data_IF_979387444701
#
_entry.id   IF_979387444701
#
_cell.length_a   1.000
_cell.length_b   1.000
_cell.length_c   1.000
_cell.angle_alpha   90.00
_cell.angle_beta   90.00
_cell.angle_gamma   90.00
#
_symmetry.space_group_name_H-M   'P 1'
#
loop_
_entity.id
_entity.type
_entity.pdbx_description
1 polymer ?
#
# COMPACT_ATOMS: atom_id res chain seq x y z
N UNK A 1 50.00 3.42 15.22
CA UNK A 1 48.56 3.81 15.12
C UNK A 1 48.24 3.26 13.44
N UNK A 2 47.78 2.26 13.32
CA UNK A 2 47.84 1.29 11.99
C UNK A 2 46.75 1.85 11.09
N UNK A 3 47.21 2.35 9.55
CA UNK A 3 46.01 2.78 8.27
C UNK A 3 45.17 2.13 8.16
N UNK A 4 44.71 0.97 8.90
CA UNK A 4 43.24 0.35 9.17
C UNK A 4 42.63 1.37 10.25
N UNK A 5 43.16 1.51 11.33
CA UNK A 5 42.33 2.48 12.14
C UNK A 5 41.98 4.09 11.84
N UNK A 6 42.51 4.40 10.43
CA UNK A 6 42.64 5.63 9.76
C UNK A 6 41.63 5.21 8.65
N UNK A 7 41.59 4.32 7.85
CA UNK A 7 40.60 4.04 6.44
C UNK A 7 39.18 3.53 7.80
N UNK A 8 39.47 3.17 8.86
CA UNK A 8 38.23 2.68 9.01
C UNK A 8 37.38 3.93 9.62
N UNK A 9 37.74 4.81 10.12
CA UNK A 9 37.85 6.47 10.65
C UNK A 9 37.19 7.29 9.54
N UNK A 10 38.11 7.05 8.49
CA UNK A 10 37.59 8.07 6.97
C UNK A 10 35.92 7.13 6.45
N UNK A 11 35.92 5.80 6.53
CA UNK A 11 34.91 5.09 6.16
C UNK A 11 33.80 5.35 7.03
N UNK A 12 34.02 5.70 8.56
CA UNK A 12 32.78 5.79 9.58
C UNK A 12 32.38 7.40 9.08
N UNK A 13 33.54 8.40 9.08
CA UNK A 13 32.84 9.81 8.77
C UNK A 13 32.22 10.37 7.51
N UNK A 14 31.98 9.08 6.44
CA UNK A 14 31.23 9.19 5.45
C UNK A 14 30.08 8.56 5.20
N UNK A 15 29.69 7.28 5.97
CA UNK A 15 28.48 6.39 6.13
C UNK A 15 27.58 6.98 6.65
N UNK A 16 27.11 8.19 6.88
CA UNK A 16 25.98 9.02 7.10
C UNK A 16 25.05 9.13 5.44
N UNK A 17 23.83 7.99 5.57
CA UNK A 17 23.31 8.58 4.58
C UNK A 17 22.39 9.94 4.59
N UNK A 18 21.92 9.87 3.09
CA UNK A 18 21.17 11.18 3.91
C UNK A 18 19.43 11.52 4.57
N UNK A 19 19.72 12.58 4.75
CA UNK A 19 18.05 12.47 5.81
C UNK A 19 17.21 11.72 4.77
N UNK A 20 17.14 12.06 3.58
CA UNK A 20 16.15 11.91 2.57
C UNK A 20 15.98 9.88 2.43
N UNK A 21 16.94 9.66 2.71
CA UNK A 21 17.42 7.98 2.40
C UNK A 21 16.84 7.20 3.42
N UNK A 22 17.50 7.75 4.80
CA UNK A 22 17.25 7.86 6.31
C UNK A 22 15.58 7.42 6.49
N UNK A 23 14.97 8.08 6.11
CA UNK A 23 13.44 8.67 5.97
C UNK A 23 12.78 7.39 5.23
N UNK A 24 12.74 7.46 4.12
CA UNK A 24 13.06 6.65 3.02
C UNK A 24 12.66 5.30 3.75
N UNK A 25 14.37 4.74 3.96
CA UNK A 25 14.49 3.53 4.44
C UNK A 25 13.72 3.08 5.85
N UNK A 26 13.23 4.42 7.10
CA UNK A 26 12.58 3.82 8.10
C UNK A 26 10.84 3.46 7.54
N UNK A 27 10.44 4.37 6.31
CA UNK A 27 9.14 3.79 5.87
C UNK A 27 9.45 2.67 5.51
N UNK A 28 10.38 2.16 4.68
CA UNK A 28 10.75 0.81 4.16
C UNK A 28 10.63 -0.42 4.81
N UNK A 29 11.07 0.38 6.30
CA UNK A 29 11.25 -0.83 7.55
C UNK A 29 9.84 -1.01 8.01
N UNK A 30 8.96 0.23 8.47
CA UNK A 30 7.68 0.18 8.57
C UNK A 30 6.91 -0.69 7.59
N UNK A 31 7.01 -0.56 6.59
CA UNK A 31 6.11 -1.36 5.64
C UNK A 31 6.51 -3.08 5.89
N UNK A 32 7.88 -2.90 5.97
CA UNK A 32 7.62 -4.73 6.28
C UNK A 32 7.55 -5.18 7.35
N UNK A 33 7.46 -4.30 8.47
CA UNK A 33 7.12 -4.43 9.88
C UNK A 33 5.62 -4.85 9.63
N UNK A 34 4.77 -3.61 8.90
CA UNK A 34 3.42 -3.74 8.92
C UNK A 34 2.76 -5.14 8.60
N UNK A 35 3.72 -5.55 7.19
CA UNK A 35 3.80 -6.89 6.20
C UNK A 35 3.61 -8.40 7.26
N UNK A 36 4.80 -8.06 8.30
CA UNK A 36 5.09 -9.27 9.37
C UNK A 36 3.82 -9.71 10.29
N UNK A 37 3.21 -7.88 10.81
CA UNK A 37 2.14 -8.03 11.66
C UNK A 37 0.71 -7.83 11.22
N UNK A 38 0.43 -8.00 9.62
CA UNK A 38 -0.66 -8.44 9.32
C UNK A 38 -0.94 -9.78 8.86
N UNK A 39 0.26 -10.40 8.35
CA UNK A 39 0.24 -11.74 8.36
C UNK A 39 -0.14 -12.68 9.19
N UNK A 40 0.95 -12.31 10.65
CA UNK A 40 0.59 -12.83 12.58
C UNK A 40 -0.87 -12.86 11.91
N UNK A 41 -1.48 -11.59 12.24
CA UNK A 41 -3.49 -11.34 12.41
C UNK A 41 -3.74 -12.25 11.68
N UNK A 42 -3.62 -12.32 10.38
CA UNK A 42 -4.00 -13.25 9.96
C UNK A 42 -4.10 -14.50 9.92
N UNK A 43 -2.74 -15.17 10.27
CA UNK A 43 -2.75 -16.65 10.57
C UNK A 43 -3.51 -17.04 11.94
N UNK A 44 -3.50 -15.82 13.03
CA UNK A 44 -4.51 -16.22 14.34
C UNK A 44 -5.84 -15.68 13.81
N UNK A 45 -6.67 -14.99 13.05
CA UNK A 45 -7.75 -14.96 12.19
C UNK A 45 -8.05 -16.53 12.17
N UNK A 46 -7.26 -16.63 11.10
CA UNK A 46 -7.55 -18.31 10.70
C UNK A 46 -7.36 -19.38 11.57
N UNK A 47 -7.01 -18.71 12.67
CA UNK A 47 -6.49 -20.17 14.17
C UNK A 47 -7.92 -20.34 15.32
N UNK A 48 -8.77 -18.73 14.69
CA UNK A 48 -9.17 -18.47 15.81
C UNK A 48 -10.78 -18.50 15.54
N UNK A 49 -11.22 -19.45 13.89
CA UNK A 49 -12.19 -19.44 13.26
C UNK A 49 -13.32 -20.76 13.90
N UNK A 50 -12.36 -21.98 15.06
CA UNK A 50 -12.93 -22.34 15.94
C UNK A 50 -13.40 -21.81 17.48
N UNK A 51 -12.97 -20.35 17.97
CA UNK A 51 -13.82 -19.88 18.97
C UNK A 51 -14.65 -18.91 18.16
N UNK A 52 -15.74 -18.24 19.07
CA UNK A 52 -16.53 -17.11 18.64
C UNK A 52 -15.32 -16.13 19.35
N UNK A 53 -14.70 -15.30 18.14
CA UNK A 53 -13.99 -13.89 18.27
C UNK A 53 -14.61 -12.94 17.46
N UNK A 54 -15.66 -12.94 17.79
CA UNK A 54 -16.71 -12.11 16.98
C UNK A 54 -16.04 -10.62 17.43
N UNK A 55 -15.98 -9.80 16.25
CA UNK A 55 -15.31 -8.05 16.72
C UNK A 55 -14.50 -7.42 16.00
N UNK A 56 -14.98 -6.39 15.28
CA UNK A 56 -13.96 -5.54 14.46
C UNK A 56 -12.35 -5.53 14.78
N UNK A 57 -11.57 -5.72 16.33
CA UNK A 57 -10.76 -6.15 16.59
C UNK A 57 -10.05 -6.87 16.08
N UNK A 58 -10.77 -7.90 15.80
CA UNK A 58 -9.73 -9.54 15.55
C UNK A 58 -9.84 -9.26 14.09
N UNK A 59 -9.94 -8.46 13.61
CA UNK A 59 -10.30 -8.13 11.76
C UNK A 59 -8.55 -7.93 11.20
N UNK A 60 -8.16 -8.74 10.37
CA UNK A 60 -6.24 -8.41 9.94
C UNK A 60 -6.50 -6.93 9.70
N UNK A 61 -7.72 -6.38 8.95
CA UNK A 61 -7.51 -4.82 8.68
C UNK A 61 -7.05 -4.03 9.80
N UNK A 62 -7.70 -4.35 10.95
CA UNK A 62 -7.51 -3.67 12.11
C UNK A 62 -6.35 -3.49 13.10
N UNK A 63 -6.06 -5.26 13.89
CA UNK A 63 -5.26 -5.15 14.22
C UNK A 63 -3.63 -6.04 13.83
N UNK A 64 -3.89 -6.22 12.08
CA UNK A 64 -2.41 -6.39 11.57
C UNK A 64 -2.28 -5.15 10.78
N UNK A 65 -3.08 -4.19 10.56
CA UNK A 65 -2.83 -2.78 9.52
C UNK A 65 -3.33 -1.52 10.03
N UNK A 66 -4.66 -1.24 10.54
CA UNK A 66 -4.76 0.13 11.37
C UNK A 66 -4.02 0.19 12.87
N UNK A 67 -4.24 -0.53 13.51
CA UNK A 67 -3.81 -0.08 14.92
C UNK A 67 -1.99 -0.31 15.01
N UNK A 68 -1.05 -1.01 14.07
CA UNK A 68 0.16 -0.92 13.99
C UNK A 68 0.58 0.31 12.95
N UNK A 69 -0.51 0.67 12.17
CA UNK A 69 0.32 1.88 11.28
C UNK A 69 -0.34 3.45 12.31
N UNK A 70 -1.13 3.55 13.14
CA UNK A 70 -1.12 4.51 14.30
C UNK A 70 -0.58 4.36 15.34
N UNK A 71 0.01 3.18 15.82
CA UNK A 71 1.34 3.15 16.90
C UNK A 71 2.43 3.50 15.86
N UNK A 72 2.76 3.58 15.02
CA UNK A 72 4.22 3.93 14.13
C UNK A 72 3.97 5.53 14.12
N UNK A 73 2.29 5.66 14.11
CA UNK A 73 2.18 7.48 13.35
C UNK A 73 2.81 8.06 15.14
N UNK A 74 2.08 7.68 15.81
CA UNK A 74 2.60 8.50 17.39
C UNK A 74 3.96 8.21 17.34
N UNK A 75 4.46 7.20 17.28
CA UNK A 75 5.98 7.20 18.12
C UNK A 75 6.41 7.99 16.76
N UNK A 76 6.60 8.57 15.52
CA UNK A 76 6.95 9.52 14.37
C UNK A 76 6.18 10.83 14.60
N UNK A 77 5.35 10.59 15.44
CA UNK A 77 4.68 12.57 16.41
C UNK A 77 3.65 13.22 15.05
N UNK A 78 3.21 11.85 14.42
CA UNK A 78 2.28 12.91 13.32
C UNK A 78 1.36 12.44 13.46
N UNK A 79 0.58 13.88 14.03
CA UNK A 79 -0.86 13.79 14.26
C UNK A 79 -2.06 13.92 12.89
N UNK A 80 -2.53 12.62 13.37
CA UNK A 80 -3.62 12.16 12.70
C UNK A 80 -5.07 12.62 13.01
N UNK A 81 -5.44 13.68 11.80
CA UNK A 81 -6.99 14.24 12.01
C UNK A 81 -8.38 13.35 11.77
N UNK A 82 -8.58 12.57 12.49
CA UNK A 82 -10.33 12.01 12.82
C UNK A 82 -11.15 13.44 12.60
N UNK A 83 -11.37 14.41 12.68
CA UNK A 83 -12.13 15.68 12.09
C UNK A 83 -12.63 15.61 10.83
N UNK A 84 -14.48 15.47 11.16
CA UNK A 84 -14.83 16.18 9.82
C UNK A 84 -13.77 16.82 8.53
N UNK A 85 -14.38 16.81 7.21
CA UNK A 85 -13.89 17.94 6.84
C UNK A 85 -14.66 19.27 6.91
N UNK A 86 -14.22 19.94 6.44
CA UNK A 86 -14.21 21.63 6.54
C UNK A 86 -15.35 21.56 5.80
N UNK A 87 -16.84 22.27 6.06
CA UNK A 87 -17.80 22.74 5.27
C UNK A 87 -17.47 22.94 3.88
N UNK A 88 -16.74 23.76 3.77
CA UNK A 88 -16.24 24.41 2.60
C UNK A 88 -15.64 23.40 1.46
N UNK A 89 -15.01 22.15 2.35
CA UNK A 89 -14.15 21.00 1.20
C UNK A 89 -15.23 19.74 1.27
N UNK A 90 -16.38 19.93 1.40
CA UNK A 90 -17.29 18.63 1.51
C UNK A 90 -17.98 17.74 0.13
N UNK A 91 -17.59 19.18 -0.85
CA UNK A 91 -17.65 18.69 -2.15
C UNK A 91 -16.38 17.72 -2.39
N UNK A 92 -15.26 18.42 -2.66
CA UNK A 92 -14.36 17.33 -2.53
C UNK A 92 -14.07 16.36 -2.26
N UNK A 93 -14.12 16.14 -0.93
CA UNK A 93 -14.02 14.96 0.07
C UNK A 93 -15.09 13.88 -0.68
N UNK A 94 -16.55 14.73 -0.90
CA UNK A 94 -17.27 13.70 -1.37
C UNK A 94 -16.59 12.98 -2.91
N UNK A 95 -16.42 13.93 -3.99
CA UNK A 95 -15.58 13.70 -5.29
C UNK A 95 -14.39 12.99 -5.15
N UNK A 96 -13.96 12.94 -4.19
CA UNK A 96 -12.62 12.06 -3.62
C UNK A 96 -12.68 10.59 -3.23
N UNK A 97 -13.83 10.67 -2.28
CA UNK A 97 -14.75 9.01 -2.22
C UNK A 97 -15.11 8.48 -2.86
N UNK A 98 -16.01 8.88 -4.36
CA UNK A 98 -16.26 8.60 -5.22
C UNK A 98 -16.22 7.88 -6.83
N UNK A 99 -14.54 9.05 -6.54
CA UNK A 99 -14.08 9.14 -8.01
C UNK A 99 -13.48 7.32 -8.07
N UNK A 100 -12.52 6.92 -7.23
CA UNK A 100 -12.05 5.57 -7.45
C UNK A 100 -13.63 4.48 -7.30
N UNK A 101 -14.26 4.31 -7.55
CA UNK A 101 -15.97 4.02 -7.29
C UNK A 101 -15.97 3.95 -9.00
N UNK A 102 -16.42 5.51 -9.51
CA UNK A 102 -16.63 5.59 -10.66
C UNK A 102 -15.90 4.77 -11.79
N UNK A 103 -14.48 5.15 -11.13
CA UNK A 103 -13.30 4.32 -12.56
C UNK A 103 -13.54 2.91 -12.55
N UNK A 104 -13.82 2.65 -11.27
CA UNK A 104 -14.24 0.37 -11.53
C UNK A 104 -15.49 0.58 -12.27
N UNK A 105 -16.18 1.62 -12.39
CA UNK A 105 -17.27 0.95 -13.27
C UNK A 105 -16.87 1.72 -14.81
N UNK A 106 -16.30 2.60 -15.06
CA UNK A 106 -15.68 3.16 -15.70
C UNK A 106 -15.11 2.25 -16.59
N UNK A 107 -14.09 1.39 -15.67
CA UNK A 107 -13.44 0.32 -16.64
C UNK A 107 -13.97 -0.40 -16.64
N UNK A 108 -15.20 -0.88 -16.07
CA UNK A 108 -16.13 -2.10 -16.38
C UNK A 108 -16.49 -1.69 -18.24
N UNK A 109 -17.16 -0.31 -17.74
CA UNK A 109 -17.90 -0.14 -19.30
C UNK A 109 -17.25 -0.11 -20.84
N UNK A 110 -15.35 0.01 -20.47
CA UNK A 110 -14.54 0.43 -21.09
C UNK A 110 -14.61 -0.97 -21.88
N UNK A 111 -14.20 -1.85 -20.50
CA UNK A 111 -14.23 -3.73 -21.52
C UNK A 111 -15.17 -4.52 -21.90
N UNK A 112 -16.35 -4.34 -21.22
CA UNK A 112 -17.25 -4.62 -21.96
C UNK A 112 -18.03 -4.00 -22.82
N UNK A 113 -18.17 -2.64 -23.27
CA UNK A 113 -18.17 -2.25 -24.66
C UNK A 113 -16.72 -2.16 -25.54
N UNK A 114 -15.71 -1.89 -25.14
CA UNK A 114 -14.86 -1.54 -26.01
C UNK A 114 -13.41 -3.01 -26.35
N UNK A 115 -14.05 -4.30 -25.59
CA UNK A 115 -13.19 -5.24 -25.79
C UNK A 115 -13.84 -6.48 -25.26
N UNK A 116 -15.28 -6.98 -25.39
CA UNK A 116 -16.48 -7.74 -25.52
C UNK A 116 -15.68 -8.40 -24.16
N UNK A 117 -14.85 -8.21 -23.31
CA UNK A 117 -14.53 -8.36 -22.31
C UNK A 117 -15.39 -8.00 -20.80
N UNK A 118 -15.32 -9.46 -19.89
CA UNK A 118 -15.89 -9.08 -18.48
C UNK A 118 -15.23 -8.55 -17.80
N UNK A 119 -14.93 -7.54 -16.51
CA UNK A 119 -14.20 -7.68 -15.71
C UNK A 119 -14.20 -8.19 -14.75
N UNK A 120 -15.30 -8.87 -14.05
CA UNK A 120 -14.97 -9.78 -13.62
C UNK A 120 -14.56 -11.34 -13.52
N UNK A 121 -14.25 -11.86 -14.71
CA UNK A 121 -13.81 -12.67 -15.97
C UNK A 121 -12.16 -11.94 -15.83
N UNK A 122 -11.94 -10.92 -15.74
CA UNK A 122 -10.50 -10.68 -16.12
C UNK A 122 -10.17 -10.29 -14.74
N UNK A 123 -10.85 -10.26 -13.49
CA UNK A 123 -10.26 -10.02 -12.34
C UNK A 123 -10.30 -11.85 -11.73
N UNK A 124 -10.99 -12.22 -12.12
CA UNK A 124 -11.05 -14.19 -11.44
C UNK A 124 -12.10 -14.31 -10.02
N UNK A 125 -12.82 -13.47 -9.78
CA UNK A 125 -14.18 -13.51 -9.11
C UNK A 125 -15.17 -14.69 -9.41
N UNK A 126 -15.41 -15.20 -8.72
CA UNK A 126 -16.99 -16.26 -8.26
C UNK A 126 -17.85 -15.94 -7.27
N UNK A 127 -19.10 -15.91 -7.99
CA UNK A 127 -20.10 -15.89 -6.88
C UNK A 127 -21.09 -16.75 -7.20
N UNK A 128 -21.74 -17.75 -6.01
CA UNK A 128 -23.30 -18.39 -5.93
C UNK A 128 -23.80 -17.90 -7.13
N UNK A 129 -24.66 -18.67 -8.18
CA UNK A 129 -25.53 -17.61 -9.20
C UNK A 129 -26.49 -17.45 -8.44
N UNK A 130 -27.23 -17.68 -7.11
CA UNK A 130 -28.11 -17.22 -6.54
C UNK A 130 -27.95 -16.58 -5.26
N UNK A 131 -27.21 -16.12 -5.21
CA UNK A 131 -26.45 -14.36 -4.06
C UNK A 131 -27.33 -13.34 -4.98
N UNK A 132 -27.80 -12.88 -3.79
CA UNK A 132 -28.37 -11.33 -4.19
C UNK A 132 -27.61 -10.25 -3.93
N UNK A 133 -27.35 -9.13 -5.14
CA UNK A 133 -26.55 -8.03 -4.63
C UNK A 133 -26.34 -7.38 -3.20
N UNK A 134 -28.09 -6.79 -2.57
CA UNK A 134 -28.14 -6.55 -1.29
C UNK A 134 -27.54 -7.72 -0.37
N UNK A 135 -27.57 -9.13 -0.35
CA UNK A 135 -27.32 -9.83 0.70
C UNK A 135 -25.71 -9.74 0.50
N UNK A 136 -25.28 -9.54 -0.90
CA UNK A 136 -23.50 -9.56 -1.08
C UNK A 136 -23.05 -8.22 -0.49
N UNK A 137 -23.46 -6.92 -0.98
CA UNK A 137 -23.51 -5.73 -0.26
C UNK A 137 -23.17 -5.93 1.66
N UNK A 138 -24.60 -5.90 2.04
CA UNK A 138 -24.75 -6.54 3.20
C UNK A 138 -23.50 -7.34 4.01
N UNK A 139 -23.11 -8.21 3.36
CA UNK A 139 -22.26 -9.16 4.35
C UNK A 139 -20.56 -8.43 4.38
N UNK A 140 -20.60 -7.93 2.67
CA UNK A 140 -19.31 -7.03 2.77
C UNK A 140 -19.06 -5.64 3.43
N UNK A 141 -19.87 -5.53 3.64
CA UNK A 141 -19.66 -4.15 4.77
C UNK A 141 -19.27 -3.89 5.46
N UNK A 142 -19.07 -4.37 6.43
CA UNK A 142 -18.24 -4.43 7.16
C UNK A 142 -16.89 -4.89 7.18
N UNK A 143 -16.39 -6.16 6.10
CA UNK A 143 -14.80 -6.44 5.80
C UNK A 143 -14.71 -5.19 4.93
N UNK A 144 -15.25 -4.37 4.47
CA UNK A 144 -14.92 -3.33 3.20
C UNK A 144 -14.91 -1.71 3.74
N UNK A 145 -15.32 -1.34 4.92
CA UNK A 145 -15.70 -0.59 6.04
C UNK A 145 -14.01 -0.66 6.82
N UNK A 146 -14.00 -2.10 7.23
CA UNK A 146 -12.39 -2.28 8.10
C UNK A 146 -10.99 -2.00 7.22
N UNK A 147 -11.62 -2.75 6.40
CA UNK A 147 -10.29 -2.49 4.80
C UNK A 147 -9.69 -1.00 4.55
N UNK A 148 -11.29 -0.31 4.51
CA UNK A 148 -11.35 1.10 4.07
C UNK A 148 -10.53 1.52 5.30
N UNK A 149 -11.19 1.95 6.47
CA UNK A 149 -10.13 2.43 7.23
C UNK A 149 -8.79 2.33 7.82
N UNK A 150 -7.99 0.76 7.56
CA UNK A 150 -6.71 0.36 7.70
C UNK A 150 -6.21 0.74 6.63
N UNK A 151 -6.76 0.64 5.12
CA UNK A 151 -5.80 0.89 3.95
C UNK A 151 -5.87 2.72 3.84
N UNK A 152 -6.58 3.61 4.38
CA UNK A 152 -7.48 5.23 4.48
C UNK A 152 -6.19 5.65 5.68
N UNK A 153 -6.00 5.01 6.71
CA UNK A 153 -4.74 5.41 7.27
C UNK A 153 -4.13 4.92 7.26
N UNK A 154 -3.19 4.01 6.40
CA UNK A 154 -2.01 3.84 5.81
C UNK A 154 -1.76 5.27 4.78
N UNK A 155 -2.44 5.28 3.83
CA UNK A 155 -2.64 6.51 3.04
C UNK A 155 -2.22 7.87 3.91
N UNK A 156 -2.88 8.08 4.35
CA UNK A 156 -2.76 9.35 4.95
C UNK A 156 -1.31 9.44 5.63
N UNK A 157 -0.76 8.48 6.29
CA UNK A 157 0.38 8.50 7.57
C UNK A 157 1.62 8.24 6.36
N UNK A 158 1.22 7.40 5.09
CA UNK A 158 2.68 7.33 4.49
C UNK A 158 2.42 8.85 3.70
N UNK A 159 1.20 9.48 3.33
CA UNK A 159 1.42 10.71 2.79
C UNK A 159 2.14 11.76 3.75
N UNK A 160 1.97 11.99 4.93
CA UNK A 160 2.28 12.83 6.00
C UNK A 160 3.76 12.78 6.53
N UNK A 161 4.08 11.22 6.10
CA UNK A 161 5.89 10.79 6.59
C UNK A 161 6.49 11.88 5.06
N UNK A 162 5.80 11.20 3.97
CA UNK A 162 6.65 11.65 2.86
C UNK A 162 7.13 13.09 2.78
N UNK A 163 5.50 14.10 2.97
CA UNK A 163 5.53 15.31 2.63
C UNK A 163 5.91 16.17 3.83
N UNK A 164 6.26 15.72 5.11
CA UNK A 164 6.68 16.03 6.39
C UNK A 164 8.12 16.03 6.61
N UNK A 165 8.56 14.30 6.78
CA UNK A 165 9.95 13.86 6.86
C UNK A 165 10.96 14.35 5.65
N UNK A 166 10.24 13.62 4.13
CA UNK A 166 11.38 13.95 3.32
C UNK A 166 11.43 15.00 2.38
N UNK A 167 10.38 15.95 3.01
CA UNK A 167 9.83 17.38 1.94
C UNK A 167 9.42 17.16 0.62
N UNK A 168 8.46 16.22 0.23
CA UNK A 168 8.42 16.04 -1.08
C UNK A 168 7.05 17.04 -1.08
N UNK A 169 6.92 17.33 -2.67
CA UNK A 169 6.11 18.50 -3.26
C UNK A 169 4.51 17.68 -3.22
N UNK A 170 3.13 18.16 -3.08
CA UNK A 170 2.31 17.88 -2.97
C UNK A 170 1.89 16.69 -3.65
N UNK A 171 2.54 16.85 -5.37
CA UNK A 171 2.41 15.99 -6.43
C UNK A 171 3.02 14.59 -6.30
N UNK A 172 4.33 14.95 -5.56
CA UNK A 172 5.54 13.89 -5.63
C UNK A 172 4.81 12.98 -4.26
N UNK A 173 4.54 13.20 -3.29
CA UNK A 173 4.06 12.90 -2.32
C UNK A 173 2.73 12.01 -2.50
N UNK A 174 1.88 12.52 -3.19
CA UNK A 174 0.52 11.55 -4.00
C UNK A 174 1.07 10.49 -4.28
N UNK A 175 1.72 10.53 -6.07
CA UNK A 175 2.90 9.57 -6.52
C UNK A 175 3.23 8.36 -5.46
N UNK A 176 4.64 9.14 -4.53
CA UNK A 176 4.95 8.00 -3.53
C UNK A 176 3.68 7.38 -2.78
N UNK A 177 3.07 8.27 -2.05
CA UNK A 177 2.07 7.28 -1.47
C UNK A 177 1.49 6.15 -2.16
N UNK A 178 0.70 6.61 -3.55
CA UNK A 178 0.08 5.54 -4.21
C UNK A 178 1.10 4.12 -4.32
N UNK A 179 2.71 4.45 -4.77
CA UNK A 179 3.56 3.80 -5.14
C UNK A 179 4.24 2.96 -3.66
N UNK A 180 4.10 3.34 -2.71
CA UNK A 180 4.45 2.10 -1.46
C UNK A 180 2.85 1.81 -1.02
N UNK A 181 2.02 2.65 -1.22
CA UNK A 181 0.84 1.62 -0.69
C UNK A 181 0.00 0.62 -1.43
N UNK A 182 0.35 0.63 -2.64
CA UNK A 182 0.51 -0.43 -3.96
C UNK A 182 1.63 -1.45 -3.63
N UNK A 183 3.02 -1.23 -3.02
CA UNK A 183 3.90 -2.27 -2.73
C UNK A 183 3.58 -2.72 -1.83
N UNK A 184 3.28 -2.64 -0.86
CA UNK A 184 2.38 -2.91 0.48
C UNK A 184 1.51 -3.66 0.13
N UNK A 185 0.35 -3.68 -0.55
CA UNK A 185 -0.79 -4.39 -0.62
C UNK A 185 -0.77 -5.59 -1.50
N UNK A 186 -0.03 -5.21 -2.87
CA UNK A 186 -0.31 -5.87 -4.02
C UNK A 186 1.23 -6.94 -3.79
N UNK A 187 2.24 -6.75 -3.34
CA UNK A 187 3.23 -7.39 -3.27
C UNK A 187 3.61 -8.20 -2.14
N UNK A 188 4.28 -6.79 -0.80
CA UNK A 188 4.74 -7.68 0.57
C UNK A 188 3.37 -8.22 1.42
N UNK A 189 2.15 -7.18 1.22
CA UNK A 189 0.97 -8.17 2.63
C UNK A 189 0.48 -9.28 1.41
N UNK A 190 -0.03 -9.41 -0.26
CA UNK A 190 -0.13 -10.89 -0.21
C UNK A 190 0.69 -11.80 -0.71
N UNK A 191 1.66 -11.86 -0.96
CA UNK A 191 3.43 -12.64 -0.80
C UNK A 191 2.79 -12.75 0.75
N UNK A 192 3.16 -11.94 2.30
CA UNK A 192 2.78 -12.43 3.20
C UNK A 192 1.55 -13.79 3.86
N UNK A 193 0.43 -13.22 3.27
CA UNK A 193 -0.48 -14.14 2.91
C UNK A 193 -0.93 -15.36 2.70
N UNK A 194 0.42 -15.40 1.48
CA UNK A 194 0.32 -17.20 0.58
C UNK A 194 0.99 -17.84 1.40
N UNK A 195 2.22 -16.94 2.41
CA UNK A 195 3.07 -17.93 3.37
C UNK A 195 2.23 -18.61 4.20
N UNK A 196 1.10 -18.04 4.65
CA UNK A 196 0.48 -18.18 5.61
C UNK A 196 -0.47 -19.22 5.27
N UNK A 197 -1.00 -18.99 3.88
CA UNK A 197 -2.07 -20.18 3.74
C UNK A 197 -1.44 -21.78 3.31
N UNK A 198 -0.16 -21.46 2.79
CA UNK A 198 0.90 -22.19 2.05
C UNK A 198 2.47 -22.76 2.45
N UNK A 199 2.69 -23.23 3.64
CA UNK A 199 3.91 -22.54 4.08
C UNK A 199 4.73 -23.28 3.51
N UNK A 200 5.46 -23.16 2.26
CA UNK A 200 6.79 -23.91 1.77
C UNK A 200 8.13 -23.10 2.54
N UNK A 201 9.31 -23.58 2.05
CA UNK A 201 10.45 -22.95 2.23
C UNK A 201 11.24 -22.35 1.69
N UNK A 202 11.15 -22.10 0.37
CA UNK A 202 11.16 -21.40 -0.68
C UNK A 202 10.26 -20.11 -0.57
N UNK A 203 9.01 -20.07 0.03
CA UNK A 203 7.84 -18.85 0.23
C UNK A 203 8.84 -17.80 1.12
N UNK A 204 9.30 -18.58 2.29
CA UNK A 204 9.63 -18.02 3.67
C UNK A 204 10.91 -17.04 2.74
N UNK A 205 12.25 -18.14 2.60
CA UNK A 205 12.71 -17.02 1.16
C UNK A 205 12.56 -15.87 0.57
N UNK A 206 11.69 -15.92 -0.05
CA UNK A 206 11.18 -15.34 -1.53
C UNK A 206 10.29 -13.93 -0.39
N UNK A 207 9.44 -14.42 0.35
CA UNK A 207 9.20 -13.29 1.71
C UNK A 207 10.63 -12.50 2.19
N UNK A 208 11.23 -13.17 2.75
CA UNK A 208 12.68 -12.43 3.43
C UNK A 208 12.93 -11.58 2.51
N UNK A 209 13.12 -12.28 1.06
CA UNK A 209 14.02 -11.37 -0.19
C UNK A 209 13.06 -9.97 -0.08
N UNK A 210 11.44 -9.84 -0.26
CA UNK A 210 11.09 -8.47 -0.74
C UNK A 210 10.89 -8.47 0.48
N UNK A 211 10.97 -8.58 1.53
CA UNK A 211 11.32 -7.52 2.73
C UNK A 211 12.40 -6.72 2.79
N UNK A 212 13.72 -7.34 2.68
CA UNK A 212 14.99 -6.64 2.19
C UNK A 212 14.80 -5.78 1.23
N UNK A 213 14.47 -6.40 0.11
CA UNK A 213 14.13 -5.39 -1.05
C UNK A 213 13.19 -4.07 -1.08
N UNK A 214 12.43 -4.33 -0.36
CA UNK A 214 11.64 -3.04 0.20
C UNK A 214 12.29 -1.88 0.89
N UNK A 215 12.96 -1.83 1.82
CA UNK A 215 13.81 -1.56 2.34
C UNK A 215 14.57 -0.61 1.95
N UNK A 216 15.54 -1.64 1.06
CA UNK A 216 16.96 -1.60 0.28
C UNK A 216 16.42 -0.34 -1.16
N UNK A 217 14.77 -0.74 -1.56
CA UNK A 217 14.08 0.01 -2.29
C UNK A 217 13.81 1.85 -2.15
N UNK A 218 13.45 1.74 -0.60
CA UNK A 218 12.97 3.11 -0.16
C UNK A 218 14.48 3.84 0.34
N UNK A 219 15.09 2.96 0.86
CA UNK A 219 16.98 3.55 0.86
C UNK A 219 17.30 4.30 -0.73
N UNK A 220 17.32 3.50 -1.31
CA UNK A 220 18.19 3.77 -2.92
C UNK A 220 16.75 5.06 -4.00
N UNK A 221 15.83 4.80 -3.25
CA UNK A 221 15.21 5.76 -3.82
C UNK A 221 14.93 7.22 -3.25
N UNK A 222 15.41 7.42 -1.76
CA UNK A 222 16.24 8.99 -1.17
C UNK A 222 17.45 9.10 -1.17
N UNK A 223 18.44 8.05 -1.53
CA UNK A 223 19.76 8.61 -2.41
C UNK A 223 19.61 9.49 -4.25
N UNK A 224 18.56 8.19 -4.63
CA UNK A 224 18.42 9.14 -6.15
C UNK A 224 17.72 10.29 -5.93
N UNK A 225 16.05 10.76 -5.03
CA UNK A 225 16.20 11.72 -4.79
C UNK A 225 16.73 12.81 -4.78
N UNK A 226 17.47 12.76 -3.50
CA UNK A 226 18.79 13.67 -3.27
C UNK A 226 19.50 13.70 -4.11
N UNK A 227 20.49 12.95 -5.26
CA UNK A 227 21.00 13.23 -6.74
C UNK A 227 20.64 13.63 -7.44
N UNK A 228 19.08 13.76 -7.41
CA UNK A 228 18.55 14.22 -8.47
C UNK A 228 18.58 16.18 -8.24
N UNK A 229 18.39 16.37 -6.75
CA UNK A 229 18.16 17.62 -6.26
C UNK A 229 19.35 18.41 -6.14
N UNK A 230 20.28 17.77 -6.18
CA UNK A 230 21.84 18.04 -5.70
C UNK A 230 22.50 18.24 -7.56
N UNK A 231 22.08 17.79 -8.43
CA UNK A 231 22.22 17.07 -9.63
C UNK A 231 23.50 17.33 -9.92
N UNK A 232 23.76 15.75 -9.15
CA UNK A 232 25.18 15.16 -8.54
C UNK A 232 25.11 13.43 -8.79
N UNK A 233 25.63 13.06 -8.96
CA UNK A 233 25.63 11.58 -8.94
C UNK A 233 26.44 10.84 -8.38
N UNK A 234 27.50 12.31 -7.63
CA UNK A 234 28.65 11.34 -6.42
C UNK A 234 27.94 10.53 -5.65
N UNK A 235 26.70 11.16 -4.95
CA UNK A 235 25.96 9.64 -4.05
C UNK A 235 25.63 8.04 -4.68
N UNK A 236 25.89 8.33 -5.91
CA UNK A 236 25.05 6.92 -7.15
C UNK A 236 25.93 6.57 -6.90
N UNK A 237 27.57 6.98 -7.12
CA UNK A 237 28.37 6.29 -7.51
C UNK A 237 29.27 5.67 -6.47
N UNK A 238 28.88 5.74 -5.43
CA UNK A 238 29.55 4.89 -4.02
C UNK A 238 29.54 3.40 -4.45
N UNK A 239 30.50 2.30 -4.81
CA UNK A 239 30.47 1.31 -4.25
C UNK A 239 29.45 0.64 -3.10
N UNK A 240 30.13 0.81 -2.31
CA UNK A 240 29.00 0.90 -1.12
C UNK A 240 27.48 0.44 -1.21
N UNK A 241 26.72 1.37 -2.12
CA UNK A 241 25.21 1.15 -2.38
C UNK A 241 25.09 0.36 -3.11
N UNK A 242 25.87 -0.26 -4.12
CA UNK A 242 25.67 -1.34 -5.15
C UNK A 242 24.76 -2.69 -4.22
N UNK A 243 24.88 -2.92 -3.32
CA UNK A 243 24.19 -4.21 -3.22
C UNK A 243 22.22 -3.43 -2.40
N UNK A 244 22.58 -2.31 -2.43
CA UNK A 244 20.89 -1.46 -1.91
C UNK A 244 20.43 -1.19 -3.27
N UNK A 245 21.58 -0.73 -4.22
CA UNK A 245 20.08 -1.09 -5.43
C UNK A 245 19.83 -1.86 -5.97
N UNK A 246 20.53 -2.92 -6.00
CA UNK A 246 20.59 -4.36 -6.54
C UNK A 246 19.26 -4.78 -5.89
N UNK A 247 19.15 -4.72 -4.53
CA UNK A 247 18.26 -5.08 -4.05
C UNK A 247 17.10 -4.34 -4.68
N UNK A 248 16.89 -3.05 -4.46
CA UNK A 248 15.92 -2.27 -4.80
C UNK A 248 15.60 -2.61 -6.31
N UNK A 249 16.04 -2.79 -6.74
CA UNK A 249 15.90 -2.93 -8.67
C UNK A 249 15.23 -4.62 -8.70
N UNK A 250 15.44 -5.54 -7.01
CA UNK A 250 14.71 -6.69 -7.15
C UNK A 250 12.93 -6.10 -6.64
N UNK A 251 12.66 -5.56 -6.20
CA UNK A 251 11.58 -4.58 -5.40
C UNK A 251 10.92 -3.97 -6.82
N UNK A 252 11.39 -3.54 -7.33
CA UNK A 252 11.06 -3.05 -8.70
C UNK A 252 10.66 -4.23 -9.48
N UNK A 253 11.10 -5.21 -9.80
CA UNK A 253 11.24 -6.36 -10.48
C UNK A 253 9.89 -7.16 -10.15
N UNK A 254 9.88 -7.08 -8.78
CA UNK A 254 8.71 -7.57 -8.57
C UNK A 254 7.21 -6.99 -8.38
N UNK A 255 7.30 -5.92 -8.64
CA UNK A 255 6.20 -4.69 -8.52
C UNK A 255 5.84 -4.85 -10.05
N UNK A 256 6.83 -4.71 -11.07
CA UNK A 256 6.38 -4.63 -11.99
C UNK A 256 5.16 -6.24 -12.94
N UNK A 257 6.76 -7.01 -12.03
CA UNK A 257 5.23 -8.95 -12.07
C UNK A 257 4.33 -8.96 -11.82
N UNK A 258 3.97 -8.07 -10.74
CA UNK A 258 2.65 -8.11 -10.20
C UNK A 258 1.32 -7.32 -10.97
N UNK A 259 2.41 -6.63 -11.89
CA UNK A 259 0.75 -5.54 -13.04
C UNK A 259 0.92 -6.29 -14.44
N UNK A 260 2.11 -7.56 -14.25
CA UNK A 260 2.16 -8.20 -15.83
C UNK A 260 1.34 -9.21 -16.10
N UNK A 261 0.55 -9.81 -14.89
CA UNK A 261 -0.48 -11.35 -14.58
C UNK A 261 -1.75 -10.02 -15.03
N UNK A 262 -2.52 -10.71 -16.63
CA UNK A 262 -3.34 -10.40 -17.08
C UNK A 262 -4.57 -11.56 -16.56
N UNK A 263 -4.91 -11.68 -15.07
CA UNK A 263 -6.02 -11.23 -14.89
C UNK A 263 -5.45 -9.89 -13.94
N UNK A 264 -4.15 -10.06 -12.88
CA UNK A 264 -4.61 -9.34 -11.71
C UNK A 264 -4.14 -7.16 -12.12
N UNK A 265 -3.03 -7.31 -13.48
CA UNK A 265 -2.28 -6.16 -13.63
C UNK A 265 -3.94 -4.95 -14.02
N UNK A 266 -5.02 -4.57 -13.94
CA UNK A 266 -5.60 -3.89 -14.16
C UNK A 266 -6.46 -3.18 -13.09
N UNK A 267 -6.45 -4.38 -12.21
CA UNK A 267 -7.47 -4.31 -10.67
C UNK A 267 -5.92 -3.91 -9.56
N UNK A 268 -4.60 -4.36 -9.88
CA UNK A 268 -3.46 -3.42 -9.83
C UNK A 268 -3.27 -1.89 -9.87
N UNK A 269 -4.05 -1.47 -11.13
CA UNK A 269 -3.38 -0.85 -11.52
C UNK A 269 -5.14 0.56 -11.09
N UNK A 270 -5.89 0.09 -11.70
CA UNK A 270 -7.09 0.68 -10.52
C UNK A 270 -7.01 0.85 -8.95
N UNK A 271 -6.35 -0.15 -8.22
CA UNK A 271 -5.71 0.32 -7.03
C UNK A 271 -4.65 1.41 -6.73
N UNK A 272 -3.48 1.34 -7.24
CA UNK A 272 -3.16 1.88 -7.34
C UNK A 272 -3.18 3.87 -7.72
N UNK A 273 -4.54 4.01 -8.89
CA UNK A 273 -5.08 4.88 -9.20
C UNK A 273 -6.08 5.54 -7.95
N UNK A 274 -6.52 4.48 -7.08
CA UNK A 274 -7.30 4.34 -6.00
C UNK A 274 -6.45 4.92 -4.46
N UNK A 275 -5.12 4.49 -4.41
CA UNK A 275 -4.47 4.57 -3.48
C UNK A 275 -4.10 6.70 -3.83
N UNK A 276 -3.61 6.76 -4.90
CA UNK A 276 -3.77 8.26 -5.64
C UNK A 276 -4.51 9.67 -5.10
N UNK A 277 -5.88 8.75 -5.58
CA UNK A 277 -7.14 10.03 -5.31
C UNK A 277 -6.96 10.43 -3.39
N UNK A 278 -6.85 8.81 -3.01
CA UNK A 278 -7.20 8.43 -1.57
C UNK A 278 -6.28 9.40 -0.69
N UNK A 279 -4.85 9.87 -1.15
CA UNK A 279 -3.76 10.44 -0.96
C UNK A 279 -3.92 11.94 -1.10
N UNK A 280 -4.90 12.49 -2.64
CA UNK A 280 -5.08 13.23 -2.96
C UNK A 280 -6.35 14.32 -2.07
N UNK A 281 -7.00 13.14 -2.01
CA UNK A 281 -8.07 13.49 -0.78
C UNK A 281 -7.53 13.98 0.23
N UNK A 282 -6.99 12.91 1.38
CA UNK A 282 -6.25 13.36 2.08
C UNK A 282 -5.34 14.57 1.89
N UNK A 283 -5.10 14.67 1.66
CA UNK A 283 -3.88 16.37 1.16
C UNK A 283 -5.05 17.59 1.08
N UNK A 284 -6.41 17.45 0.41
CA UNK A 284 -7.25 18.28 0.19
C UNK A 284 -7.97 18.47 1.31
N UNK A 285 -8.26 17.63 2.25
CA UNK A 285 -9.37 17.46 3.59
C UNK A 285 -8.98 17.39 4.77
N UNK A 286 -7.63 17.08 4.92
CA UNK A 286 -6.67 16.76 6.24
C UNK A 286 -7.66 16.33 7.49
N UNK A 287 -8.60 14.86 6.72
CA UNK A 287 -9.74 13.99 7.03
C UNK A 287 -9.19 12.62 6.78
N UNK A 288 -8.32 11.82 7.79
CA UNK A 288 -8.91 10.42 7.36
C UNK A 288 -10.28 9.75 7.03
N UNK A 289 -11.21 10.40 7.58
CA UNK A 289 -12.08 9.75 6.72
C UNK A 289 -12.41 9.62 5.18
N UNK A 290 -11.68 10.54 4.64
CA UNK A 290 -11.89 10.61 3.26
C UNK A 290 -10.87 9.62 2.80
N UNK A 291 -9.68 9.18 2.69
CA UNK A 291 -9.13 7.92 1.70
C UNK A 291 -9.95 6.88 2.76
N UNK A 292 -10.58 7.04 3.84
CA UNK A 292 -11.00 5.44 4.48
C UNK A 292 -12.40 5.23 3.69
N UNK A 293 -13.16 6.15 3.32
CA UNK A 293 -14.06 5.98 2.75
C UNK A 293 -14.05 6.05 0.68
N UNK A 294 -13.27 6.66 0.48
CA UNK A 294 -12.19 6.48 -0.66
C UNK A 294 -12.09 4.61 -1.30
N UNK A 295 -11.35 4.32 -0.04
CA UNK A 295 -10.97 2.78 -0.05
C UNK A 295 -12.13 1.59 0.42
N UNK A 296 -12.72 2.04 1.29
CA UNK A 296 -14.27 1.15 1.25
C UNK A 296 -14.98 1.03 0.06
N UNK A 297 -15.49 2.23 -0.23
CA UNK A 297 -16.31 2.42 -1.41
C UNK A 297 -15.81 1.75 -2.91
N UNK A 298 -14.32 2.17 -3.21
CA UNK A 298 -13.63 1.45 -3.82
C UNK A 298 -13.79 -0.04 -3.87
N UNK A 299 -13.51 -0.64 -2.95
CA UNK A 299 -13.09 -1.75 -2.55
C UNK A 299 -14.90 -2.81 -2.61
N UNK A 300 -15.78 -2.05 -1.91
CA UNK A 300 -17.26 -2.32 -2.71
C UNK A 300 -17.37 -2.48 -3.97
N UNK A 301 -16.89 -1.07 -4.71
CA UNK A 301 -17.29 -1.30 -5.96
C UNK A 301 -16.61 -2.51 -6.97
N UNK A 302 -15.71 -2.45 -6.74
CA UNK A 302 -14.96 -3.92 -7.27
C UNK A 302 -15.72 -5.40 -7.28
N UNK A 303 -16.33 -5.27 -6.16
CA UNK A 303 -17.22 -6.18 -5.65
C UNK A 303 -18.54 -6.17 -6.12
N UNK A 304 -19.45 -4.91 -6.34
CA UNK A 304 -20.68 -5.42 -7.01
C UNK A 304 -20.29 -5.30 -8.47
N UNK A 305 -19.22 -4.71 -9.35
CA UNK A 305 -19.46 -4.70 -10.51
C UNK A 305 -19.11 -6.00 -10.65
N UNK A 306 -18.04 -7.10 -10.02
CA UNK A 306 -18.30 -8.07 -10.35
C UNK A 306 -19.37 -9.27 -10.10
N UNK A 307 -20.04 -8.57 -9.23
CA UNK A 307 -20.94 -9.81 -9.13
C UNK A 307 -22.44 -9.45 -10.27
N UNK A 308 -22.27 -8.24 -10.68
CA UNK A 308 -23.62 -7.43 -11.75
C UNK A 308 -23.12 -8.04 -12.96
N UNK A 309 -21.87 -8.09 -13.07
CA UNK A 309 -21.64 -9.12 -14.06
C UNK A 309 -21.84 -10.40 -14.51
N UNK A 310 -21.42 -10.94 -13.51
CA UNK A 310 -21.44 -12.32 -13.37
C UNK A 310 -23.22 -13.19 -13.30
N UNK A 311 -23.97 -11.80 -12.90
CA UNK A 311 -25.30 -12.34 -12.54
C UNK A 311 -25.53 -12.17 -14.12
N UNK A 312 -25.01 -11.06 -15.21
CA UNK A 312 -25.89 -11.05 -16.39
C UNK A 312 -25.05 -11.92 -17.16
N UNK A 313 -24.31 -12.67 -17.24
CA UNK A 313 -23.56 -13.45 -18.29
C UNK A 313 -24.16 -14.69 -17.77
#
# INVERSE_FOLDING_TARGET
MSRFTTAARELRADLHLPTEATELGRIGLFLACLTVASAVSYWVALRLLGVPVVGALSSPNVAGLAVPTLVYAHYRGVSISFGLPERSRIADALATALAPGLAVVAASALFAVGFDASFAALVGWTYHPEASVVTAAVQAAEDVALAGLGFGLLVAVVFDLVSSRVGLSPARAVAATAALATLFRSVLRDAAFTLVVFPKPWRVTIVSLLLVAAVCGCVAAGVTYRSAVERSLRPLSRPALAPVFAFGLLGVVALGTAFADVPGGVEHALRALAFGIAALGYHRSASVWVPAAAMALFSLSIRLVAFVELAAF
#
